data_IF_273569828186
#
_entry.id   IF_273569828186
#
_cell.length_a   1.000
_cell.length_b   1.000
_cell.length_c   1.000
_cell.angle_alpha   90.00
_cell.angle_beta   90.00
_cell.angle_gamma   90.00
#
_symmetry.space_group_name_H-M   'P 1'
#
loop_
_entity.id
_entity.type
_entity.pdbx_description
1 polymer ?
#
# COMPACT_ATOMS: atom_id res chain seq x y z
N UNK A 1 13.59 6.18 -0.73
CA UNK A 1 13.59 5.80 -2.17
C UNK A 1 14.15 4.05 -1.92
N UNK A 2 13.17 3.05 -2.80
CA UNK A 2 13.43 1.93 -3.10
C UNK A 2 14.28 1.33 -3.85
N UNK A 3 15.38 0.73 -3.60
CA UNK A 3 16.59 -0.14 -4.89
C UNK A 3 16.00 -0.71 -5.60
N UNK A 4 15.13 -1.47 -5.38
CA UNK A 4 14.13 -2.25 -6.36
C UNK A 4 13.68 -1.60 -7.77
N UNK A 5 13.37 -0.07 -7.79
CA UNK A 5 13.31 0.08 -8.80
C UNK A 5 14.85 -0.06 -9.71
N UNK A 6 15.67 0.09 -9.59
CA UNK A 6 16.71 -0.12 -10.44
C UNK A 6 17.15 -2.11 -10.39
N UNK A 7 17.24 -1.91 -12.13
CA UNK A 7 18.34 -3.37 -12.44
C UNK A 7 19.18 -3.87 -11.97
N UNK A 8 20.39 -2.94 -11.75
CA UNK A 8 21.76 -2.82 -11.17
C UNK A 8 21.86 -3.10 -9.62
N UNK A 9 21.93 -3.87 -9.25
CA UNK A 9 21.93 -4.57 -7.70
C UNK A 9 23.10 -3.77 -7.16
N UNK A 10 22.36 -2.60 -5.80
CA UNK A 10 23.35 -2.14 -5.40
C UNK A 10 24.21 -1.08 -6.00
N UNK A 11 24.82 -1.42 -6.64
CA UNK A 11 25.53 0.18 -7.58
C UNK A 11 24.38 0.76 -8.31
N UNK A 12 23.37 0.20 -8.22
CA UNK A 12 22.22 1.14 -9.09
C UNK A 12 21.89 2.52 -8.20
N UNK A 13 21.59 2.15 -6.50
CA UNK A 13 21.19 2.94 -5.54
C UNK A 13 22.25 4.12 -5.39
N UNK A 14 23.42 3.42 -5.18
CA UNK A 14 24.81 4.69 -5.07
C UNK A 14 24.52 5.61 -6.28
N UNK A 15 24.52 5.18 -7.56
CA UNK A 15 24.27 5.90 -8.39
C UNK A 15 23.20 6.74 -8.24
N UNK A 16 22.32 6.70 -8.10
CA UNK A 16 21.35 7.49 -7.56
C UNK A 16 21.26 8.42 -6.61
N UNK A 17 21.58 8.00 -5.46
CA UNK A 17 22.06 8.79 -4.20
C UNK A 17 22.44 9.96 -5.22
N UNK A 18 23.61 9.45 -5.83
CA UNK A 18 24.65 10.76 -6.29
C UNK A 18 24.14 11.93 -7.59
N UNK A 19 22.93 11.13 -8.08
CA UNK A 19 22.37 12.20 -9.09
C UNK A 19 21.23 13.30 -7.54
N UNK A 20 20.19 12.63 -6.78
CA UNK A 20 19.40 12.75 -5.88
C UNK A 20 20.14 14.05 -4.84
N UNK A 21 21.70 13.81 -4.58
CA UNK A 21 22.10 14.53 -4.00
C UNK A 21 22.58 16.23 -4.43
N UNK A 22 22.62 16.52 -6.03
CA UNK A 22 22.44 17.42 -7.16
C UNK A 22 21.70 18.06 -6.93
N UNK A 23 20.09 17.89 -6.40
CA UNK A 23 19.04 18.43 -5.99
C UNK A 23 18.85 18.71 -5.04
N UNK A 24 19.62 18.77 -3.89
CA UNK A 24 19.41 18.57 -2.56
C UNK A 24 20.55 19.68 -2.18
N UNK A 25 21.18 20.55 -3.08
CA UNK A 25 22.21 21.31 -3.26
C UNK A 25 21.94 23.02 -1.73
N UNK A 26 22.42 22.88 -0.97
CA UNK A 26 22.41 23.61 -0.01
C UNK A 26 20.97 23.02 0.99
N UNK A 27 21.06 22.22 1.06
CA UNK A 27 19.48 21.70 1.98
C UNK A 27 20.32 20.93 2.71
N UNK A 28 20.49 20.77 4.14
CA UNK A 28 20.85 19.77 5.26
C UNK A 28 20.16 18.67 5.31
N UNK A 29 20.82 17.45 5.14
CA UNK A 29 20.18 16.18 5.38
C UNK A 29 20.93 14.92 5.77
N UNK A 30 20.57 13.50 6.49
CA UNK A 30 21.52 12.63 6.74
C UNK A 30 20.33 11.57 5.67
N UNK A 31 21.15 10.88 5.00
CA UNK A 31 21.43 9.19 4.48
C UNK A 31 21.01 8.27 5.76
N UNK A 32 20.18 7.05 5.14
CA UNK A 32 20.82 6.15 6.04
C UNK A 32 20.04 5.10 5.03
N UNK A 33 21.18 3.90 4.72
CA UNK A 33 21.01 2.90 3.72
C UNK A 33 20.62 1.88 4.34
N UNK A 34 19.46 1.10 4.24
CA UNK A 34 18.89 -0.43 4.74
C UNK A 34 19.49 -1.03 3.80
N UNK A 35 20.51 -2.01 3.41
CA UNK A 35 21.17 -3.01 2.27
C UNK A 35 20.00 -3.94 2.58
N UNK A 36 19.66 -4.52 3.86
CA UNK A 36 19.08 -5.37 3.48
C UNK A 36 17.84 -5.84 3.09
N UNK A 37 17.30 -4.67 3.46
CA UNK A 37 15.56 -4.04 3.02
C UNK A 37 15.77 -3.63 1.57
N UNK A 38 16.91 -3.08 0.74
CA UNK A 38 17.19 -2.30 -0.11
C UNK A 38 15.97 -0.83 -0.01
N UNK A 39 16.72 -0.04 1.01
CA UNK A 39 15.91 1.29 0.88
C UNK A 39 16.92 2.23 1.25
N UNK A 40 16.83 3.44 0.52
CA UNK A 40 17.67 4.07 1.72
C UNK A 40 16.56 5.52 1.82
N UNK A 41 16.58 5.75 3.23
CA UNK A 41 15.63 7.47 3.79
C UNK A 41 16.84 8.49 3.60
N UNK A 42 16.08 9.79 3.59
CA UNK A 42 16.67 11.15 3.43
C UNK A 42 16.11 11.42 4.85
N UNK A 43 16.80 12.07 5.94
CA UNK A 43 16.27 12.44 6.79
C UNK A 43 16.78 13.72 7.26
N UNK A 44 15.29 14.79 7.00
CA UNK A 44 14.81 16.24 7.02
C UNK A 44 14.59 17.02 8.18
N UNK A 45 15.61 17.98 8.56
CA UNK A 45 15.08 18.44 9.60
C UNK A 45 13.44 19.42 9.44
N UNK A 46 13.40 19.96 8.41
CA UNK A 46 11.80 20.65 7.85
C UNK A 46 10.98 19.08 6.82
N UNK A 47 10.21 19.60 7.49
CA UNK A 47 9.03 19.09 6.64
C UNK A 47 8.62 19.19 5.05
N UNK A 48 8.47 20.52 4.90
CA UNK A 48 8.75 21.54 3.30
C UNK A 48 9.97 21.12 2.49
N UNK A 49 11.06 20.74 3.01
CA UNK A 49 12.34 20.18 2.30
C UNK A 49 11.96 18.53 2.05
N UNK A 50 11.86 17.59 2.88
CA UNK A 50 11.32 16.40 2.71
C UNK A 50 10.27 16.55 1.24
N UNK A 51 9.48 16.89 1.25
CA UNK A 51 8.24 17.71 0.86
C UNK A 51 8.42 17.54 -0.51
N UNK A 52 9.28 18.68 -0.62
CA UNK A 52 9.97 19.25 -1.92
C UNK A 52 10.79 18.10 -2.74
N UNK A 53 11.46 17.41 -1.86
CA UNK A 53 11.77 16.01 -2.38
C UNK A 53 10.81 15.13 -3.10
N UNK A 54 10.02 14.96 -2.52
CA UNK A 54 8.65 14.02 -2.76
C UNK A 54 8.16 14.35 -4.09
N UNK A 55 7.94 15.83 -4.42
CA UNK A 55 7.44 16.15 -5.30
C UNK A 55 7.83 16.43 -6.51
N UNK A 56 9.47 16.91 -6.62
CA UNK A 56 10.45 16.34 -7.84
C UNK A 56 10.56 15.55 -8.24
N UNK A 57 10.59 15.30 -10.16
CA UNK A 57 10.91 14.57 -10.93
C UNK A 57 12.13 14.77 -10.90
N UNK A 58 13.08 13.48 -10.46
CA UNK A 58 14.13 13.24 -10.74
C UNK A 58 14.22 12.10 -11.54
N UNK A 59 15.09 11.40 -12.11
CA UNK A 59 15.07 10.55 -13.08
C UNK A 59 16.51 10.04 -13.51
N UNK A 60 16.79 8.76 -13.08
CA UNK A 60 17.84 8.10 -14.23
C UNK A 60 17.40 6.60 -15.03
N UNK A 61 18.11 7.29 -15.97
CA UNK A 61 18.24 5.98 -17.41
C UNK A 61 17.02 6.44 -17.68
N UNK A 62 15.88 6.96 -17.76
CA UNK A 62 14.54 7.13 -17.88
C UNK A 62 13.47 6.48 -17.05
N UNK A 63 13.68 5.84 -15.88
CA UNK A 63 13.36 5.51 -14.45
C UNK A 63 13.32 6.85 -13.80
N UNK A 64 11.70 7.37 -13.43
CA UNK A 64 11.38 8.04 -12.38
C UNK A 64 12.03 7.79 -10.61
N UNK A 65 12.58 8.20 -10.03
CA UNK A 65 12.98 8.09 -8.76
C UNK A 65 12.17 8.46 -7.66
N UNK A 66 11.27 7.41 -7.53
CA UNK A 66 10.35 7.80 -6.72
C UNK A 66 10.73 7.51 -5.09
N UNK A 67 10.14 8.67 -4.13
CA UNK A 67 10.25 8.89 -2.85
C UNK A 67 8.60 8.26 -2.08
N UNK A 68 8.71 8.35 -0.97
CA UNK A 68 7.61 7.87 -0.44
C UNK A 68 7.92 8.59 1.30
N UNK A 69 6.92 9.30 1.91
CA UNK A 69 6.98 10.06 3.18
C UNK A 69 7.02 8.64 4.12
N UNK A 70 7.75 8.70 4.69
CA UNK A 70 8.08 7.08 6.07
C UNK A 70 7.01 7.56 7.37
N UNK A 71 6.13 6.59 7.37
CA UNK A 71 5.54 6.87 8.30
C UNK A 71 5.75 5.98 9.75
N UNK A 72 6.07 6.35 11.03
CA UNK A 72 5.41 5.53 11.86
C UNK A 72 4.66 4.84 12.09
N UNK A 73 4.62 3.28 12.04
CA UNK A 73 3.62 2.55 11.98
C UNK A 73 3.32 2.56 13.39
N UNK A 74 2.24 3.60 14.10
CA UNK A 74 1.73 3.65 15.23
C UNK A 74 0.73 2.31 15.01
N UNK A 75 0.00 2.14 16.14
CA UNK A 75 -1.37 1.23 16.39
C UNK A 75 -2.36 1.29 15.55
N UNK A 76 -2.33 2.69 15.04
CA UNK A 76 -3.51 3.30 14.15
C UNK A 76 -3.48 3.08 12.68
N UNK A 77 -2.15 2.40 12.39
CA UNK A 77 -2.38 2.38 10.79
C UNK A 77 -2.13 0.93 10.53
N UNK A 78 -2.96 0.72 9.50
CA UNK A 78 -3.08 -0.64 9.00
C UNK A 78 -2.76 -0.62 7.67
N UNK A 79 -2.85 -2.05 7.07
CA UNK A 79 -2.49 -2.31 5.55
C UNK A 79 -3.81 -3.30 5.30
N UNK A 80 -4.77 -2.71 4.74
CA UNK A 80 -5.73 -3.24 4.73
C UNK A 80 -5.42 -3.99 2.77
N UNK A 81 -5.69 -5.50 2.85
CA UNK A 81 -5.14 -6.52 1.43
C UNK A 81 -6.51 -6.26 1.38
N UNK A 82 -7.29 -6.06 -0.09
CA UNK A 82 -8.24 -6.57 -0.91
C UNK A 82 -8.23 -8.05 -2.05
N UNK A 83 -8.33 -9.19 -1.51
CA UNK A 83 -8.42 -10.35 -2.22
C UNK A 83 -8.80 -10.32 -3.69
N UNK A 84 -8.26 -11.21 -4.91
CA UNK A 84 -8.99 -11.09 -5.88
C UNK A 84 -10.53 -11.13 -5.83
N UNK A 85 -10.99 -9.89 -6.46
CA UNK A 85 -12.32 -9.43 -7.06
C UNK A 85 -11.82 -8.79 -8.18
N UNK A 86 -13.07 -9.38 -8.84
CA UNK A 86 -12.85 -9.35 -10.81
C UNK A 86 -14.44 -8.59 -11.40
N UNK A 87 -15.66 -8.15 -10.02
CA UNK A 87 -16.64 -7.88 -10.83
C UNK A 87 -17.30 -6.43 -10.97
N UNK A 88 -15.99 -5.54 -10.41
CA UNK A 88 -15.83 -4.23 -10.62
C UNK A 88 -14.41 -3.74 -11.25
N UNK A 89 -14.25 -2.21 -12.02
CA UNK A 89 -12.93 -1.80 -12.17
C UNK A 89 -12.67 -0.99 -11.24
N UNK A 90 -11.49 -0.66 -11.27
CA UNK A 90 -10.24 -0.48 -10.52
C UNK A 90 -11.10 1.31 -10.03
N UNK A 91 -12.02 2.08 -10.73
CA UNK A 91 -12.43 3.57 -10.20
C UNK A 91 -13.67 2.75 -9.48
N UNK A 92 -14.50 2.28 -9.88
CA UNK A 92 -15.69 1.72 -8.84
C UNK A 92 -15.14 1.35 -7.47
N UNK A 93 -13.63 0.73 -7.28
CA UNK A 93 -13.33 0.27 -6.46
C UNK A 93 -13.04 1.15 -5.91
N UNK A 94 -11.96 2.09 -6.27
CA UNK A 94 -11.69 3.43 -5.80
C UNK A 94 -12.41 4.05 -5.09
N UNK A 95 -14.01 4.11 -5.81
CA UNK A 95 -14.81 4.78 -5.36
C UNK A 95 -15.94 4.37 -4.10
N UNK A 96 -15.82 3.03 -3.71
CA UNK A 96 -16.41 1.59 -2.58
C UNK A 96 -15.45 2.40 -1.57
N UNK A 97 -13.98 2.21 -1.91
CA UNK A 97 -13.09 2.47 -0.37
C UNK A 97 -13.66 3.86 -0.01
N UNK A 98 -13.53 4.67 -0.96
CA UNK A 98 -13.70 6.44 -0.18
C UNK A 98 -14.78 6.06 0.69
N UNK A 99 -15.73 5.69 0.30
CA UNK A 99 -17.22 6.09 0.95
C UNK A 99 -17.48 5.33 2.25
N UNK A 100 -16.60 3.37 2.48
CA UNK A 100 -16.90 2.78 3.04
C UNK A 100 -15.88 2.93 4.23
N UNK A 101 -14.92 4.03 4.12
CA UNK A 101 -13.66 4.76 4.83
C UNK A 101 -13.71 5.81 5.53
N UNK A 102 -14.54 6.25 4.94
CA UNK A 102 -14.73 7.85 4.99
C UNK A 102 -14.54 8.59 6.55
N UNK A 103 -15.83 7.67 7.34
CA UNK A 103 -16.00 7.82 8.73
C UNK A 103 -15.25 7.12 9.62
N UNK A 104 -13.93 5.96 9.13
CA UNK A 104 -13.23 4.67 9.36
C UNK A 104 -12.09 5.69 9.92
N UNK A 105 -11.65 6.91 9.25
CA UNK A 105 -10.50 7.39 9.26
C UNK A 105 -9.70 7.95 8.41
N UNK A 106 -8.38 7.80 8.02
CA UNK A 106 -8.01 8.60 6.58
C UNK A 106 -7.13 7.08 5.59
N UNK A 107 -7.57 7.04 3.94
CA UNK A 107 -6.88 6.99 3.62
C UNK A 107 -5.43 7.70 2.90
N UNK A 108 -4.09 7.05 3.91
CA UNK A 108 -3.30 7.58 3.27
C UNK A 108 -2.59 7.12 1.80
N UNK A 109 -2.60 6.38 1.47
CA UNK A 109 -2.65 5.37 0.09
C UNK A 109 -3.31 4.63 -0.49
N UNK A 110 -3.85 4.20 -1.85
CA UNK A 110 -3.85 2.79 -2.47
C UNK A 110 -3.15 2.57 -3.50
N UNK A 111 -2.68 1.14 -3.43
CA UNK A 111 -1.94 0.89 -4.36
C UNK A 111 -2.67 -0.49 -5.17
N UNK A 112 -2.24 -1.13 -6.46
CA UNK A 112 -2.62 -2.08 -7.15
C UNK A 112 -1.81 -2.65 -8.25
N UNK A 113 -1.29 -3.84 -8.15
CA UNK A 113 -0.81 -4.22 -9.15
C UNK A 113 -1.24 -3.95 -10.33
N UNK A 114 -0.39 -3.54 -11.55
CA UNK A 114 -0.32 -3.51 -12.68
C UNK A 114 -0.17 -4.58 -13.75
N UNK A 115 -0.21 -5.30 -14.88
CA UNK A 115 0.89 -5.01 -15.89
C UNK A 115 1.74 -4.41 -16.38
N UNK A 116 2.97 -4.69 -16.78
CA UNK A 116 4.22 -3.74 -16.81
C UNK A 116 3.97 -3.29 -18.16
N UNK A 117 3.59 -1.83 -18.84
CA UNK A 117 4.36 -1.42 -19.48
C UNK A 117 2.06 -1.55 -20.35
N UNK A 118 1.17 -1.78 -19.33
CA UNK A 118 -0.27 -1.19 -19.78
C UNK A 118 -1.16 -0.79 -18.84
N UNK A 119 -2.28 -0.15 -18.61
CA UNK A 119 -3.28 0.39 -17.43
C UNK A 119 -3.88 -1.09 -17.22
N UNK A 120 -4.02 -2.27 -17.63
CA UNK A 120 -4.40 -3.26 -16.95
C UNK A 120 -4.08 -3.45 -15.69
N UNK A 121 -4.89 -3.45 -14.93
CA UNK A 121 -4.92 -3.78 -13.08
C UNK A 121 -5.29 -4.90 -13.13
N UNK A 122 -4.54 -5.60 -12.34
CA UNK A 122 -4.72 -6.99 -11.73
C UNK A 122 -5.86 -7.18 -10.92
N UNK A 123 -6.56 -8.44 -10.68
CA UNK A 123 -7.56 -8.13 -9.72
C UNK A 123 -7.74 -8.66 -8.25
N UNK A 124 -6.27 -8.97 -8.31
CA UNK A 124 -5.30 -9.00 -7.04
C UNK A 124 -4.38 -7.86 -6.62
N UNK A 125 -3.90 -8.03 -5.23
CA UNK A 125 -2.85 -7.22 -5.32
C UNK A 125 -3.36 -5.62 -5.04
N UNK A 126 -4.33 -5.41 -4.60
CA UNK A 126 -4.67 -3.94 -3.81
C UNK A 126 -4.47 -4.34 -2.46
N UNK A 127 -3.62 -2.86 -2.30
CA UNK A 127 -3.82 -2.76 -0.69
C UNK A 127 -3.53 -1.38 -0.61
N UNK A 128 -4.59 -0.78 0.53
CA UNK A 128 -4.97 0.49 1.27
C UNK A 128 -3.85 0.55 2.34
N UNK A 129 -3.25 1.87 2.51
CA UNK A 129 -2.66 2.22 4.15
C UNK A 129 -3.90 3.12 4.38
N UNK A 130 -4.20 2.63 5.45
CA UNK A 130 -5.35 3.50 6.34
C UNK A 130 -4.63 3.72 7.74
N UNK A 131 -5.38 5.00 8.03
CA UNK A 131 -5.13 5.79 9.39
C UNK A 131 -6.44 5.63 9.82
N UNK A 132 -6.58 4.73 10.68
CA UNK A 132 -7.62 4.41 11.94
C UNK A 132 -7.99 6.02 12.57
N UNK A 133 -9.42 6.21 12.68
CA UNK A 133 -9.58 7.70 13.58
C UNK A 133 -9.33 7.73 14.72
N UNK A 134 -9.45 6.74 15.34
CA UNK A 134 -8.60 6.05 16.77
C UNK A 134 -8.27 4.65 16.90
N UNK A 135 -7.62 4.43 17.80
CA UNK A 135 -7.12 3.08 17.80
C UNK A 135 -8.16 1.76 18.45
N UNK A 136 -8.98 2.44 18.66
CA UNK A 136 -10.75 1.43 18.81
C UNK A 136 -11.63 1.52 18.04
N UNK A 137 -11.21 2.66 16.61
CA UNK A 137 -11.99 2.39 15.56
C UNK A 137 -12.47 1.08 14.84
N UNK A 138 -13.44 0.45 14.79
CA UNK A 138 -13.85 -0.90 14.04
C UNK A 138 -13.77 -0.59 12.58
N UNK A 139 -13.06 -1.51 12.13
CA UNK A 139 -12.90 -1.56 10.51
C UNK A 139 -13.66 -2.96 10.21
N UNK A 140 -14.81 -2.67 8.62
CA UNK A 140 -15.16 -3.75 8.19
C UNK A 140 -14.35 -4.99 8.25
N UNK A 141 -15.02 -5.81 7.76
CA UNK A 141 -14.49 -7.40 7.32
C UNK A 141 -14.90 -7.28 5.81
N UNK A 142 -16.04 -6.23 5.68
CA UNK A 142 -16.65 -6.42 4.29
C UNK A 142 -16.66 -5.29 3.53
N UNK A 143 -16.97 -4.55 2.43
CA UNK A 143 -17.21 -4.00 1.97
C UNK A 143 -18.81 -3.71 0.97
N UNK A 144 -19.62 -3.55 0.96
CA UNK A 144 -21.28 -4.08 0.36
C UNK A 144 -20.81 -3.39 -0.92
N UNK A 145 -21.44 -4.26 -1.70
CA UNK A 145 -21.38 -3.69 -3.41
C UNK A 145 -22.74 -4.65 -4.39
N UNK A 146 -22.90 -4.43 -4.94
CA UNK A 146 -24.25 -4.97 -5.95
C UNK A 146 -23.87 -6.01 -6.77
N UNK A 147 -23.00 -5.78 -7.23
CA UNK A 147 -22.02 -7.01 -7.15
C UNK A 147 -21.27 -7.99 -6.59
N UNK A 148 -22.03 -8.17 -5.48
CA UNK A 148 -21.25 -9.35 -4.18
C UNK A 148 -20.11 -8.49 -2.93
N UNK A 149 -19.93 -8.85 -2.04
CA UNK A 149 -19.20 -8.25 -0.78
C UNK A 149 -17.96 -8.89 -1.23
N UNK A 150 -16.84 -7.43 -0.74
CA UNK A 150 -15.86 -7.57 -0.93
C UNK A 150 -14.72 -7.55 0.05
N UNK A 151 -14.18 -8.75 0.74
CA UNK A 151 -13.48 -8.97 1.80
C UNK A 151 -12.21 -7.93 2.29
N UNK A 152 -12.38 -7.73 3.15
CA UNK A 152 -10.81 -7.05 3.77
C UNK A 152 -10.50 -7.78 4.57
N UNK A 153 -8.66 -7.96 4.36
CA UNK A 153 -7.64 -8.09 5.28
C UNK A 153 -6.39 -7.73 5.88
N UNK A 154 -7.11 -7.07 7.06
CA UNK A 154 -5.50 -6.63 7.84
C UNK A 154 -5.01 -7.71 9.11
N UNK A 155 -4.18 -7.02 9.41
CA UNK A 155 -4.06 -7.62 10.62
C UNK A 155 -4.70 -7.52 12.26
N UNK A 156 -5.26 -8.09 12.89
CA UNK A 156 -6.57 -8.44 13.82
C UNK A 156 -8.02 -8.08 12.71
N UNK A 157 -8.00 -8.41 11.71
CA UNK A 157 -9.52 -8.32 11.17
C UNK A 157 -10.31 -9.62 12.01
N UNK A 158 -11.82 -8.91 12.56
CA UNK A 158 -12.52 -9.83 12.45
C UNK A 158 -12.47 -11.09 11.39
N UNK A 159 -13.03 -12.34 11.40
CA UNK A 159 -13.46 -13.06 10.95
C UNK A 159 -14.36 -13.45 9.89
N UNK A 160 -13.73 -13.18 8.78
CA UNK A 160 -14.78 -13.13 7.41
C UNK A 160 -14.61 -14.33 6.25
N UNK A 161 -15.74 -14.97 6.50
CA UNK A 161 -15.59 -16.17 5.25
C UNK A 161 -15.23 -15.43 3.90
N UNK A 162 -14.56 -15.82 3.06
CA UNK A 162 -14.10 -15.33 1.50
C UNK A 162 -15.01 -16.17 1.11
N UNK A 163 -15.58 -17.10 1.09
CA UNK A 163 -16.06 -17.96 0.15
C UNK A 163 -17.87 -17.52 0.05
N UNK A 164 -18.40 -17.53 1.25
CA UNK A 164 -19.76 -17.23 1.22
C UNK A 164 -19.91 -15.63 2.27
N UNK A 165 -19.17 -15.03 2.48
CA UNK A 165 -19.35 -13.48 2.66
C UNK A 165 -19.89 -13.03 3.97
N UNK A 166 -20.13 -15.11 5.07
CA UNK A 166 -20.27 -13.80 6.60
C UNK A 166 -19.69 -13.83 7.44
N UNK A 167 -19.29 -12.88 8.41
CA UNK A 167 -18.79 -13.00 9.59
C UNK A 167 -19.00 -13.73 10.58
N UNK A 168 -17.23 -13.84 11.31
CA UNK A 168 -17.51 -14.88 12.62
C UNK A 168 -16.87 -16.52 12.57
N UNK A 169 -16.46 -16.68 11.06
CA UNK A 169 -15.51 -17.74 10.67
C UNK A 169 -14.73 -17.43 9.46
N UNK A 170 -13.52 -18.13 9.55
CA UNK A 170 -12.68 -18.44 8.31
C UNK A 170 -13.51 -19.43 7.57
N UNK A 171 -12.80 -19.34 6.17
CA UNK A 171 -13.16 -20.36 5.13
C UNK A 171 -12.97 -21.14 5.43
N UNK A 172 -11.53 -21.77 6.44
CA UNK A 172 -11.55 -23.24 6.62
C UNK A 172 -12.25 -23.72 7.71
N UNK A 173 -12.90 -22.91 8.22
CA UNK A 173 -14.20 -23.44 9.03
C UNK A 173 -15.37 -23.65 8.57
N UNK A 174 -15.37 -23.63 7.05
CA UNK A 174 -16.85 -23.17 7.00
C UNK A 174 -17.73 -24.68 5.94
N UNK A 175 -18.44 -24.55 7.16
CA UNK A 175 -19.34 -25.87 7.49
C UNK A 175 -19.62 -27.22 6.27
N UNK A 176 -19.71 -26.64 5.30
CA UNK A 176 -19.93 -27.21 3.64
C UNK A 176 -18.73 -27.71 3.32
N UNK A 177 -17.50 -27.42 3.40
CA UNK A 177 -16.10 -28.03 3.12
C UNK A 177 -16.00 -28.95 3.57
N UNK A 178 -16.36 -29.55 4.92
CA UNK A 178 -15.93 -30.55 5.98
C UNK A 178 -16.60 -31.87 5.48
N UNK A 179 -18.15 -31.26 4.33
CA UNK A 179 -18.60 -33.08 3.51
C UNK A 179 -17.89 -33.14 2.57
N UNK A 180 -16.94 -32.49 2.04
CA UNK A 180 -16.42 -32.78 0.92
C UNK A 180 -15.46 -33.42 0.91
N UNK A 181 -14.25 -33.89 1.83
CA UNK A 181 -13.45 -34.40 2.05
C UNK A 181 -13.81 -36.21 2.44
N UNK A 182 -14.46 -36.71 1.03
CA UNK A 182 -14.37 -38.12 0.93
C UNK A 182 -13.42 -38.48 -0.06
#
# INVERSE_FOLDING_TARGET
MSWGQFKDKDHGAIKAMGIVSKHLEGTHYTIQGYFRNRVTYYIFHKESEAEKLIKNLIYRQGIKIEFYQTLEFEKDIKIINIPNFKSVDINTMIYIIKIQLENSGEIKDISALSRKRTEEFLPYGKKILFAKKSIDTDLPSLFAHEGGDINLFYRGCKEACSFCKEDGYWKSAYPQLEKKRI
#
